data_IF_049616188019
#
_entry.id   IF_049616188019
#
_cell.length_a   1.000
_cell.length_b   1.000
_cell.length_c   1.000
_cell.angle_alpha   90.00
_cell.angle_beta   90.00
_cell.angle_gamma   90.00
#
_symmetry.space_group_name_H-M   'P 1'
#
loop_
_entity.id
_entity.type
_entity.pdbx_description
1 polymer ?
#
# COMPACT_ATOMS: atom_id res chain seq x y z
N UNK A 1 -36.36 13.35 9.88
CA UNK A 1 -35.25 13.87 10.65
C UNK A 1 -34.43 13.10 9.50
N UNK A 2 -33.49 13.62 8.52
CA UNK A 2 -32.94 13.20 7.86
C UNK A 2 -31.93 12.26 8.06
N UNK A 3 -32.58 10.81 7.20
CA UNK A 3 -31.51 9.67 7.48
C UNK A 3 -29.92 9.84 6.90
N UNK A 4 -29.16 9.66 7.87
CA UNK A 4 -27.35 9.87 7.78
C UNK A 4 -27.32 9.26 6.70
N UNK A 5 -26.38 9.69 5.74
CA UNK A 5 -26.27 9.29 4.44
C UNK A 5 -24.82 8.13 4.41
N UNK A 6 -24.94 7.41 3.78
CA UNK A 6 -23.54 5.85 3.49
C UNK A 6 -22.78 6.34 2.08
N UNK A 7 -22.03 5.60 2.42
CA UNK A 7 -21.09 5.21 0.69
C UNK A 7 -21.61 3.49 0.69
N UNK A 8 -22.22 3.04 -0.13
CA UNK A 8 -22.76 2.01 -0.54
C UNK A 8 -21.31 0.96 -1.51
N UNK A 9 -20.88 -0.31 -0.76
CA UNK A 9 -19.97 -1.04 -1.71
C UNK A 9 -20.77 -2.05 -2.62
N UNK A 10 -20.63 -1.67 -3.63
CA UNK A 10 -21.71 -2.52 -5.14
C UNK A 10 -20.56 -3.50 -5.37
N UNK A 11 -20.62 -4.53 -5.43
CA UNK A 11 -19.48 -5.72 -6.03
C UNK A 11 -20.07 -7.02 -6.61
N UNK A 12 -19.54 -7.48 -7.46
CA UNK A 12 -19.88 -9.23 -7.73
C UNK A 12 -19.20 -9.88 -6.44
N UNK A 13 -20.74 -10.78 -6.24
CA UNK A 13 -19.85 -12.12 -4.97
C UNK A 13 -18.75 -12.76 -4.78
N UNK A 14 -18.14 -13.19 -5.90
CA UNK A 14 -16.83 -13.81 -5.99
C UNK A 14 -15.63 -12.84 -5.39
N UNK A 15 -15.77 -11.78 -5.45
CA UNK A 15 -14.50 -10.73 -4.66
C UNK A 15 -15.24 -10.55 -3.19
N UNK A 16 -16.50 -10.86 -2.68
CA UNK A 16 -16.81 -10.74 -1.42
C UNK A 16 -15.94 -10.64 -0.34
N UNK A 17 -15.00 -11.56 -0.54
CA UNK A 17 -13.57 -11.63 0.65
C UNK A 17 -13.19 -10.19 0.54
N UNK A 18 -12.47 -9.96 -0.41
CA UNK A 18 -12.03 -8.49 -0.61
C UNK A 18 -12.54 -7.46 -0.23
N UNK A 19 -14.28 -7.08 -0.62
CA UNK A 19 -15.27 -6.08 -0.40
C UNK A 19 -15.52 -5.83 1.18
N UNK A 20 -15.36 -7.24 2.12
CA UNK A 20 -15.70 -7.35 3.54
C UNK A 20 -14.52 -6.76 4.37
N UNK A 21 -13.24 -6.74 3.60
CA UNK A 21 -12.12 -6.29 4.27
C UNK A 21 -11.89 -4.72 4.06
N UNK A 22 -12.15 -4.50 2.43
CA UNK A 22 -12.58 -2.77 2.30
C UNK A 22 -13.81 -2.67 3.43
N UNK A 23 -14.87 -3.10 3.50
CA UNK A 23 -15.63 -2.50 4.17
C UNK A 23 -15.15 -2.08 6.08
N UNK A 24 -14.86 -3.56 6.70
CA UNK A 24 -14.12 -2.99 8.04
C UNK A 24 -12.86 -1.83 7.82
N UNK A 25 -12.22 -2.17 7.26
CA UNK A 25 -11.39 -0.97 7.13
C UNK A 25 -11.93 0.66 6.79
N UNK A 26 -12.90 0.45 6.07
CA UNK A 26 -13.51 1.96 6.21
C UNK A 26 -14.44 1.90 6.98
N UNK A 27 -15.27 0.89 7.85
CA UNK A 27 -15.76 0.96 9.01
C UNK A 27 -14.76 1.85 10.14
N UNK A 28 -14.14 1.31 10.50
CA UNK A 28 -12.80 2.02 11.35
C UNK A 28 -12.45 3.41 11.24
N UNK A 29 -12.63 4.01 9.97
CA UNK A 29 -12.64 5.72 10.07
C UNK A 29 -14.01 6.10 10.16
N UNK A 30 -15.27 5.38 11.39
CA UNK A 30 -16.41 5.91 11.02
C UNK A 30 -17.16 6.13 9.67
N UNK A 31 -16.63 5.45 9.09
CA UNK A 31 -17.60 6.33 7.09
C UNK A 31 -18.94 5.29 7.96
N UNK A 32 -20.10 5.90 7.47
CA UNK A 32 -21.29 4.86 7.30
C UNK A 32 -21.16 4.31 6.03
N UNK A 33 -21.55 3.26 5.97
CA UNK A 33 -21.12 2.18 5.28
C UNK A 33 -22.80 1.41 4.89
N UNK A 34 -23.10 0.67 3.54
CA UNK A 34 -23.69 0.34 3.09
C UNK A 34 -23.62 -1.71 2.26
N UNK A 35 -23.76 -2.13 2.66
CA UNK A 35 -23.59 -3.69 1.90
C UNK A 35 -24.18 -4.81 1.85
N UNK A 36 -24.69 -5.55 1.01
CA UNK A 36 -25.76 -6.45 1.23
C UNK A 36 -25.49 -7.55 1.56
N UNK A 37 -24.40 -7.77 2.92
CA UNK A 37 -24.50 -9.05 3.55
C UNK A 37 -23.65 -7.99 5.16
N UNK A 38 -23.97 -7.07 5.04
CA UNK A 38 -23.62 -6.71 6.66
C UNK A 38 -24.20 -5.93 7.16
N UNK A 39 -25.59 -5.26 6.23
CA UNK A 39 -26.86 -4.45 6.43
C UNK A 39 -28.01 -4.44 5.97
N UNK A 40 -28.88 -5.71 6.68
CA UNK A 40 -29.97 -5.36 6.85
C UNK A 40 -30.70 -6.37 6.00
N UNK A 41 -30.50 -7.47 5.01
CA UNK A 41 -31.91 -8.56 4.27
C UNK A 41 -32.66 -9.38 5.29
N UNK A 42 -33.49 -8.53 5.76
CA UNK A 42 -34.86 -9.11 5.93
C UNK A 42 -35.76 -8.91 4.76
N UNK A 43 -35.83 -9.48 3.96
CA UNK A 43 -36.72 -9.45 2.78
C UNK A 43 -36.49 -9.60 0.88
N UNK A 44 -37.40 -9.69 0.42
CA UNK A 44 -37.33 -10.06 -0.75
C UNK A 44 -36.16 -8.91 -1.64
N UNK A 45 -35.26 -9.74 -2.53
CA UNK A 45 -34.08 -9.11 -2.76
C UNK A 45 -34.05 -7.81 -3.59
N UNK A 46 -35.35 -7.43 -3.87
CA UNK A 46 -35.97 -6.06 -5.09
C UNK A 46 -35.61 -4.77 -4.21
N UNK A 47 -36.65 -4.62 -2.81
CA UNK A 47 -36.63 -4.06 -1.97
C UNK A 47 -35.45 -3.33 -1.13
N UNK A 48 -34.20 -4.07 -1.06
CA UNK A 48 -32.91 -4.03 -0.22
C UNK A 48 -31.91 -3.22 -1.29
N UNK A 49 -32.21 -3.34 -2.32
CA UNK A 49 -31.16 -2.50 -3.99
C UNK A 49 -31.67 -1.44 -3.43
N UNK A 50 -33.08 -0.83 -3.62
CA UNK A 50 -33.45 0.07 -3.28
C UNK A 50 -33.20 1.36 -2.62
N UNK A 51 -33.26 0.37 -0.71
CA UNK A 51 -32.39 1.09 -0.09
C UNK A 51 -31.15 1.55 0.24
N UNK A 52 -30.04 0.78 -0.22
CA UNK A 52 -28.99 0.92 -0.54
C UNK A 52 -28.73 2.13 -1.39
N UNK A 53 -29.27 2.24 -2.34
CA UNK A 53 -29.01 3.26 -3.37
C UNK A 53 -29.37 4.70 -2.80
N UNK A 54 -30.80 4.76 -2.62
CA UNK A 54 -31.67 5.72 -2.44
C UNK A 54 -31.35 6.78 -1.27
N UNK A 55 -30.54 6.19 -0.05
CA UNK A 55 -29.81 7.03 0.66
C UNK A 55 -28.31 7.01 0.88
N UNK A 56 -27.77 6.45 -0.30
CA UNK A 56 -25.98 6.83 -0.49
C UNK A 56 -25.83 8.23 -0.83
N UNK A 57 -24.41 8.66 -0.52
CA UNK A 57 -23.82 9.76 -0.58
C UNK A 57 -23.25 9.31 -2.19
N UNK A 58 -22.42 8.09 -2.07
CA UNK A 58 -21.71 7.27 -2.96
C UNK A 58 -21.97 6.16 -3.15
N UNK A 59 -21.65 5.66 -4.47
CA UNK A 59 -21.48 3.79 -4.67
C UNK A 59 -20.46 3.56 -4.87
N UNK A 60 -19.59 2.85 -4.16
CA UNK A 60 -17.87 2.43 -4.40
C UNK A 60 -18.10 0.68 -5.64
N UNK A 61 -18.25 1.12 -6.95
CA UNK A 61 -18.49 -0.43 -7.44
C UNK A 61 -16.92 -0.49 -8.14
N UNK A 62 -16.83 -2.23 -7.31
CA UNK A 62 -15.92 -2.64 -7.31
C UNK A 62 -15.66 -3.79 -9.05
N UNK A 63 -15.55 -3.37 -10.30
CA UNK A 63 -15.83 -3.50 -10.76
C UNK A 63 -14.52 -4.59 -11.65
N UNK A 64 -15.16 -5.82 -12.42
CA UNK A 64 -14.47 -7.21 -12.76
C UNK A 64 -15.49 -7.55 -14.10
N UNK A 65 -15.07 -8.12 -15.05
CA UNK A 65 -15.90 -8.75 -16.09
C UNK A 65 -17.16 -9.31 -15.88
N UNK A 66 -17.11 -10.31 -14.56
CA UNK A 66 -18.54 -10.58 -13.80
C UNK A 66 -19.33 -9.81 -13.29
N UNK A 67 -18.77 -8.56 -12.50
CA UNK A 67 -19.73 -7.40 -12.53
C UNK A 67 -20.58 -7.20 -13.43
N UNK A 68 -19.57 -6.74 -14.54
CA UNK A 68 -20.36 -6.26 -16.40
C UNK A 68 -21.73 -6.87 -16.76
N UNK A 69 -21.14 -8.53 -16.38
CA UNK A 69 -21.88 -9.54 -16.86
C UNK A 69 -23.33 -9.75 -15.87
N UNK A 70 -23.25 -9.33 -14.40
CA UNK A 70 -24.16 -9.32 -13.94
C UNK A 70 -25.56 -8.31 -13.88
N UNK A 71 -26.81 -8.91 -14.12
CA UNK A 71 -28.08 -7.87 -14.16
C UNK A 71 -28.05 -7.62 -12.90
N UNK A 72 -27.73 -7.53 -11.88
CA UNK A 72 -27.91 -6.98 -10.57
C UNK A 72 -27.08 -6.01 -10.27
N UNK A 73 -25.97 -6.32 -10.78
CA UNK A 73 -25.14 -5.10 -11.01
C UNK A 73 -24.89 -3.93 -11.56
N UNK A 74 -25.74 -4.30 -12.67
CA UNK A 74 -26.45 -3.27 -13.95
C UNK A 74 -27.54 -2.92 -13.14
N UNK A 75 -28.86 -3.06 -12.82
CA UNK A 75 -29.69 -2.74 -12.27
C UNK A 75 -29.53 -2.06 -11.03
N UNK A 76 -28.57 -1.72 -10.07
CA UNK A 76 -28.44 -1.49 -9.08
C UNK A 76 -27.57 0.11 -9.54
N UNK A 77 -26.27 -0.25 -10.51
CA UNK A 77 -25.47 0.63 -11.12
C UNK A 77 -26.91 1.83 -12.14
N UNK A 78 -27.56 1.05 -12.75
CA UNK A 78 -28.24 2.03 -13.26
C UNK A 78 -29.17 3.02 -12.46
N UNK A 79 -30.12 2.27 -11.57
CA UNK A 79 -30.74 3.04 -10.91
C UNK A 79 -29.84 3.96 -9.65
N UNK A 80 -28.52 3.79 -9.48
CA UNK A 80 -27.75 5.04 -8.47
C UNK A 80 -27.35 6.09 -10.01
N UNK A 81 -27.34 6.19 -10.40
CA UNK A 81 -27.03 6.97 -11.94
C UNK A 81 -28.23 7.96 -11.98
N UNK A 82 -29.71 6.92 -12.12
CA UNK A 82 -31.54 7.83 -12.12
C UNK A 82 -31.41 8.39 -10.86
N UNK A 83 -31.19 8.14 -9.93
CA UNK A 83 -30.59 9.04 -8.32
C UNK A 83 -29.71 9.82 -8.22
N UNK A 84 -29.01 9.91 -9.76
CA UNK A 84 -27.83 10.62 -9.22
C UNK A 84 -26.79 10.76 -8.10
N UNK A 85 -26.63 9.36 -7.82
CA UNK A 85 -25.63 9.07 -6.77
C UNK A 85 -24.20 9.27 -7.41
N UNK A 86 -23.19 9.67 -6.87
CA UNK A 86 -21.84 9.75 -7.37
C UNK A 86 -21.20 8.24 -7.39
N UNK A 87 -20.83 8.11 -8.32
CA UNK A 87 -20.13 6.67 -8.94
C UNK A 87 -18.66 6.87 -8.51
N UNK A 88 -18.06 6.08 -7.94
CA UNK A 88 -16.84 5.89 -7.68
C UNK A 88 -16.28 4.35 -8.68
N UNK A 89 -15.96 4.58 -9.54
CA UNK A 89 -15.40 2.87 -10.26
C UNK A 89 -14.38 2.42 -9.27
N UNK A 90 -14.22 1.45 -9.14
CA UNK A 90 -12.99 0.73 -8.55
C UNK A 90 -12.44 -0.61 -9.43
N UNK A 91 -11.17 -0.79 -10.08
CA UNK A 91 -10.55 -1.38 -11.58
C UNK A 91 -10.07 -2.50 -10.51
N UNK A 92 -11.19 -3.73 -10.30
CA UNK A 92 -10.22 -5.10 -9.70
C UNK A 92 -9.00 -5.93 -10.87
N UNK A 93 -9.63 -5.97 -12.03
CA UNK A 93 -9.36 -7.06 -12.81
C UNK A 93 -7.52 -6.54 -13.89
N UNK A 94 -6.44 -6.89 -13.53
CA UNK A 94 -5.49 -6.43 -14.44
C UNK A 94 -5.53 -6.53 -16.44
N UNK A 95 -5.16 -5.45 -17.01
CA UNK A 95 -5.62 -5.62 -18.52
C UNK A 95 -6.86 -5.56 -19.07
N UNK A 96 -7.73 -5.61 -18.09
CA UNK A 96 -9.24 -5.59 -18.36
C UNK A 96 -9.85 -3.85 -18.31
N UNK A 97 -10.90 -3.47 -18.98
CA UNK A 97 -11.33 -2.60 -19.20
C UNK A 97 -12.97 -2.91 -19.51
N UNK A 98 -13.59 -1.51 -18.87
CA UNK A 98 -15.03 -1.97 -18.88
C UNK A 98 -15.19 -1.31 -20.60
N UNK A 99 -16.36 -2.27 -20.72
CA UNK A 99 -16.70 -1.65 -22.16
C UNK A 99 -18.26 -1.94 -22.57
N UNK A 100 -18.93 -1.77 -23.45
CA UNK A 100 -20.80 -1.31 -23.19
C UNK A 100 -21.14 -0.39 -22.10
N UNK A 101 -22.18 -1.25 -22.07
CA UNK A 101 -23.10 -0.28 -20.66
C UNK A 101 -22.18 0.27 -19.95
N UNK A 102 -21.45 -0.51 -19.22
CA UNK A 102 -20.32 -0.48 -18.05
C UNK A 102 -19.49 0.52 -18.34
N UNK A 103 -19.09 0.28 -19.55
CA UNK A 103 -18.08 1.13 -19.58
C UNK A 103 -18.72 2.56 -20.43
N UNK A 104 -19.66 2.93 -21.15
CA UNK A 104 -20.44 4.56 -21.22
C UNK A 104 -21.21 5.14 -19.42
N UNK A 105 -21.36 4.28 -18.89
CA UNK A 105 -22.14 4.48 -17.37
C UNK A 105 -20.81 5.06 -16.46
N UNK A 106 -19.40 4.55 -16.71
CA UNK A 106 -18.44 5.42 -15.94
C UNK A 106 -17.16 6.24 -16.65
N UNK A 107 -17.88 6.63 -18.04
CA UNK A 107 -17.64 7.46 -18.92
C UNK A 107 -17.13 8.81 -18.29
N UNK A 108 -15.62 9.58 -17.77
CA UNK A 108 -15.84 10.83 -17.23
C UNK A 108 -15.49 10.89 -15.93
N UNK A 109 -15.71 10.02 -15.14
CA UNK A 109 -15.37 9.14 -13.67
C UNK A 109 -13.69 8.90 -13.76
N UNK A 110 -13.07 9.83 -12.74
CA UNK A 110 -11.96 9.20 -11.73
C UNK A 110 -12.30 8.11 -12.17
N UNK A 111 -11.27 6.65 -11.61
CA UNK A 111 -11.35 5.28 -11.36
C UNK A 111 -10.63 5.48 -10.61
N UNK A 112 -10.04 4.84 -9.82
CA UNK A 112 -9.27 4.03 -8.07
C UNK A 112 -8.98 2.92 -8.62
N UNK A 113 -7.47 2.46 -9.09
CA UNK A 113 -6.85 1.34 -9.30
C UNK A 113 -6.10 0.41 -7.94
N UNK A 114 -7.42 -0.86 -7.88
CA UNK A 114 -7.21 -1.71 -7.45
C UNK A 114 -7.02 -3.24 -7.68
N UNK A 115 -6.23 -3.21 -8.77
CA UNK A 115 -5.33 -4.07 -10.06
C UNK A 115 -4.05 -5.14 -8.85
N UNK A 116 -4.00 -4.09 -7.86
CA UNK A 116 -2.98 -4.67 -7.34
C UNK A 116 -3.03 -4.67 -5.85
N UNK A 117 -4.40 -4.47 -5.21
CA UNK A 117 -4.98 -5.04 -4.26
C UNK A 117 -4.01 -5.80 -2.96
N UNK A 118 -4.13 -7.05 -3.50
CA UNK A 118 -3.03 -7.93 -3.07
C UNK A 118 -1.87 -7.21 -2.72
N UNK A 119 -1.03 -6.60 -2.79
CA UNK A 119 0.06 -5.88 -2.60
C UNK A 119 0.39 -4.54 -2.43
N UNK A 120 -0.55 -3.83 -2.28
CA UNK A 120 -1.10 -1.94 -1.77
C UNK A 120 -2.02 -2.48 -1.28
N UNK A 121 -3.02 -2.74 -0.40
CA UNK A 121 -4.13 -2.64 0.09
C UNK A 121 -4.12 -1.48 1.28
N UNK A 122 -3.12 -0.76 1.49
CA UNK A 122 -2.88 0.58 2.59
C UNK A 122 -3.39 1.68 1.59
N UNK A 123 -2.56 1.80 0.65
CA UNK A 123 -2.38 2.86 -0.42
C UNK A 123 -3.47 2.74 -1.02
N UNK A 124 -4.51 1.42 -1.52
CA UNK A 124 -5.65 1.75 -2.28
C UNK A 124 -6.85 2.24 -1.12
N UNK A 125 -6.60 1.76 -0.24
CA UNK A 125 -7.82 2.17 1.21
C UNK A 125 -7.21 3.55 1.21
N UNK A 126 -6.10 4.06 0.92
CA UNK A 126 -5.94 5.79 1.40
C UNK A 126 -6.50 6.42 0.26
N UNK A 127 -6.12 6.09 -1.32
CA UNK A 127 -7.04 6.39 -2.36
C UNK A 127 -8.34 6.75 -2.53
N UNK A 128 -9.03 5.80 -1.97
CA UNK A 128 -10.20 5.50 -1.87
C UNK A 128 -10.70 6.17 -0.53
N UNK A 129 -11.06 6.87 0.52
CA UNK A 129 -10.86 7.64 1.47
C UNK A 129 -10.74 9.08 0.63
N UNK A 130 -9.35 9.34 0.33
CA UNK A 130 -9.54 10.47 -0.02
C UNK A 130 -10.22 10.46 -0.99
N UNK A 131 -10.95 9.72 -1.92
CA UNK A 131 -11.75 9.76 -2.72
C UNK A 131 -12.91 10.37 -2.53
N UNK A 132 -13.50 9.25 -1.42
CA UNK A 132 -14.97 9.24 -1.08
C UNK A 132 -15.09 11.24 -0.29
N UNK A 133 -13.81 11.10 0.71
CA UNK A 133 -13.51 12.90 1.57
C UNK A 133 -13.88 13.49 -0.05
N UNK A 134 -13.07 14.18 -1.23
CA UNK A 134 -12.62 14.80 -2.21
C UNK A 134 -14.71 14.71 -2.42
N UNK A 135 -15.21 13.89 -3.42
CA UNK A 135 -16.29 13.76 -4.05
C UNK A 135 -17.77 13.92 -2.83
N UNK A 136 -17.30 13.77 -1.82
CA UNK A 136 -18.93 13.21 -0.95
C UNK A 136 -18.53 13.68 0.78
N UNK A 137 -17.46 14.59 1.00
CA UNK A 137 -17.52 14.16 2.59
C UNK A 137 -18.20 15.45 2.94
N UNK A 138 -18.66 16.30 1.86
CA UNK A 138 -19.42 17.62 3.40
C UNK A 138 -20.87 16.55 2.92
N UNK A 139 -21.27 15.63 2.48
CA UNK A 139 -22.38 14.97 3.21
C UNK A 139 -22.28 13.75 4.29
N UNK A 140 -21.10 13.47 4.85
CA UNK A 140 -20.93 12.39 5.50
C UNK A 140 -20.01 13.29 6.79
N UNK A 141 -20.97 13.15 7.59
CA UNK A 141 -20.40 13.74 8.83
C UNK A 141 -19.13 13.18 9.73
N UNK A 142 -18.78 11.96 9.22
CA UNK A 142 -17.45 11.87 9.57
C UNK A 142 -16.25 12.61 8.81
N UNK A 143 -16.32 13.53 7.82
CA UNK A 143 -15.38 13.81 7.64
C UNK A 143 -15.38 15.69 7.47
N UNK A 144 -16.61 16.22 8.80
CA UNK A 144 -17.05 17.61 8.95
C UNK A 144 -15.95 17.98 9.77
N UNK A 145 -15.39 18.81 9.38
CA UNK A 145 -14.07 19.86 10.09
C UNK A 145 -12.62 19.60 9.54
N UNK A 146 -12.66 18.45 8.80
CA UNK A 146 -11.68 17.22 9.00
C UNK A 146 -10.83 18.14 7.35
N UNK A 147 -9.73 19.14 7.51
CA UNK A 147 -9.11 19.56 6.28
C UNK A 147 -8.56 19.03 5.75
N UNK A 148 -7.86 17.59 6.08
CA UNK A 148 -6.51 16.65 5.39
C UNK A 148 -6.99 15.24 6.03
N UNK A 149 -7.25 14.23 5.69
CA UNK A 149 -7.11 12.88 6.69
C UNK A 149 -5.78 12.52 6.33
N UNK A 150 -5.41 12.60 7.88
CA UNK A 150 -3.61 12.28 8.10
C UNK A 150 -3.91 10.84 8.47
N UNK A 151 -3.29 9.56 8.02
CA UNK A 151 -3.54 8.17 8.01
C UNK A 151 -2.45 7.80 8.91
N UNK A 152 -2.22 8.68 9.58
CA UNK A 152 -1.55 8.62 11.21
C UNK A 152 -1.79 8.88 12.21
N UNK A 153 -3.07 9.56 12.40
CA UNK A 153 -3.78 10.35 13.79
C UNK A 153 -5.07 10.09 14.09
N UNK A 154 -5.78 8.95 13.61
CA UNK A 154 -7.16 9.01 14.08
C UNK A 154 -7.36 8.08 14.96
N UNK A 155 -6.21 7.25 15.62
CA UNK A 155 -6.22 6.11 16.65
C UNK A 155 -6.10 7.39 18.32
N UNK A 156 -5.49 8.07 18.72
CA UNK A 156 -4.63 8.55 19.91
C UNK A 156 -6.02 9.31 20.44
N UNK A 157 -7.30 9.41 19.81
CA UNK A 157 -7.93 10.26 20.97
C UNK A 157 -9.16 9.97 21.64
N UNK A 158 -9.47 8.95 21.28
CA UNK A 158 -10.24 8.13 22.30
C UNK A 158 -10.33 6.55 23.26
N UNK A 159 -8.69 6.69 23.28
CA UNK A 159 -8.09 5.76 24.53
C UNK A 159 -7.85 6.44 25.62
N UNK A 160 -7.66 7.76 26.39
CA UNK A 160 -7.42 8.49 27.45
C UNK A 160 -8.58 8.31 28.57
N UNK A 161 -9.66 8.08 28.48
CA UNK A 161 -10.86 7.34 29.57
C UNK A 161 -11.05 5.89 29.55
N UNK A 162 -10.15 5.17 29.68
CA UNK A 162 -10.41 3.57 30.09
C UNK A 162 -9.17 3.03 30.15
N UNK A 163 -8.00 3.87 30.80
CA UNK A 163 -6.62 2.92 30.62
C UNK A 163 -6.53 2.34 32.40
N UNK A 164 -7.40 2.54 33.29
CA UNK A 164 -7.58 2.32 34.56
C UNK A 164 -8.22 0.47 34.45
N UNK A 165 -6.89 -0.39 34.16
CA UNK A 165 -7.38 -2.34 34.60
C UNK A 165 -7.15 -2.42 32.78
N UNK A 166 -6.21 -3.77 33.00
CA UNK A 166 -6.03 -4.83 32.08
C UNK A 166 -4.70 -4.18 31.28
N UNK A 167 -3.74 -5.12 30.84
CA UNK A 167 -2.22 -4.49 30.05
C UNK A 167 -2.71 -4.81 28.63
N UNK A 168 -2.65 -3.65 27.54
CA UNK A 168 -2.56 -4.13 26.31
C UNK A 168 -1.57 -4.97 25.30
N UNK A 169 -1.66 -5.61 24.85
CA UNK A 169 -0.97 -6.53 23.61
C UNK A 169 -0.98 -5.79 22.29
N UNK A 170 -0.46 -4.35 22.20
CA UNK A 170 -0.80 -3.56 20.56
C UNK A 170 0.49 -4.53 19.44
N UNK A 171 -0.09 -4.45 18.18
CA UNK A 171 0.53 -4.85 17.03
C UNK A 171 1.72 -3.70 16.85
N UNK A 172 3.14 -3.57 17.17
CA UNK A 172 3.83 -2.47 17.08
C UNK A 172 3.94 -1.95 15.50
N UNK A 173 3.58 -0.69 14.84
CA UNK A 173 4.77 -0.10 13.69
C UNK A 173 5.43 -0.37 14.41
N UNK A 174 6.81 -0.86 13.42
CA UNK A 174 8.33 -0.95 13.61
C UNK A 174 9.03 0.33 12.90
N UNK A 175 8.95 1.55 14.16
CA UNK A 175 9.94 2.31 13.78
C UNK A 175 11.33 1.85 13.75
N UNK A 176 11.77 1.92 12.66
CA UNK A 176 13.78 1.80 13.27
C UNK A 176 13.92 2.73 13.87
N UNK A 177 14.60 2.54 14.96
CA UNK A 177 15.61 3.47 15.69
C UNK A 177 16.53 4.16 15.36
N UNK A 178 16.27 5.40 14.57
CA UNK A 178 17.90 6.27 13.54
C UNK A 178 18.78 5.77 14.58
N UNK A 179 19.42 5.93 15.63
CA UNK A 179 20.47 6.17 16.13
C UNK A 179 20.97 4.46 16.59
N UNK A 180 20.31 3.46 16.25
CA UNK A 180 20.82 2.48 15.83
C UNK A 180 21.34 1.57 14.21
N UNK A 181 22.09 0.53 14.37
CA UNK A 181 21.73 -0.13 12.82
C UNK A 181 21.95 -1.69 13.06
N UNK A 182 21.79 -1.59 11.91
CA UNK A 182 20.97 -2.88 11.24
C UNK A 182 21.65 -4.03 10.34
N UNK A 183 21.53 -5.35 9.88
CA UNK A 183 22.00 -5.84 9.16
C UNK A 183 20.42 -6.36 8.44
N UNK A 184 20.90 -6.33 6.75
CA UNK A 184 19.74 -6.80 6.13
C UNK A 184 20.44 -8.03 5.55
N UNK A 185 19.83 -9.25 5.79
CA UNK A 185 19.81 -10.31 4.84
C UNK A 185 18.09 -10.38 3.64
N UNK A 186 18.67 -11.65 3.52
CA UNK A 186 17.66 -12.42 2.37
C UNK A 186 16.50 -13.63 2.78
N UNK A 187 15.26 -13.96 2.59
CA UNK A 187 15.15 -15.11 2.71
C UNK A 187 16.18 -16.14 2.19
N UNK A 188 16.48 -16.23 0.85
CA UNK A 188 17.21 -16.74 -0.17
C UNK A 188 18.85 -17.39 0.49
N UNK A 189 19.50 -16.22 0.80
CA UNK A 189 20.98 -16.86 1.30
C UNK A 189 20.99 -16.80 2.98
N UNK A 190 19.90 -16.66 3.89
CA UNK A 190 19.78 -16.18 5.33
C UNK A 190 20.89 -15.54 5.63
N UNK A 191 20.74 -15.77 7.07
CA UNK A 191 21.76 -15.12 7.82
C UNK A 191 22.92 -14.93 7.87
N UNK A 192 23.68 -15.61 6.57
CA UNK A 192 25.01 -15.94 6.18
C UNK A 192 25.30 -14.96 5.42
N UNK A 193 24.55 -14.37 4.70
CA UNK A 193 24.58 -13.06 3.72
C UNK A 193 24.07 -12.24 3.85
N UNK A 194 24.43 -11.06 4.12
CA UNK A 194 24.38 -9.63 4.25
C UNK A 194 24.48 -8.73 3.46
N UNK A 195 23.58 -7.79 2.69
CA UNK A 195 23.70 -6.54 2.14
C UNK A 195 24.89 -5.65 2.85
N UNK A 196 26.12 -5.46 1.82
CA UNK A 196 27.07 -4.85 2.45
C UNK A 196 27.73 -3.99 1.32
N UNK A 197 28.57 -3.08 1.34
CA UNK A 197 29.26 -2.38 0.95
C UNK A 197 30.74 -2.90 0.36
N UNK A 198 30.93 -2.84 -0.80
CA UNK A 198 32.73 -3.26 -1.43
C UNK A 198 33.87 -1.95 -0.96
N UNK A 199 34.98 -2.63 -0.30
CA UNK A 199 35.67 -1.51 0.45
C UNK A 199 37.12 -2.47 0.39
N UNK A 200 38.08 -2.68 -1.11
CA UNK A 200 38.64 -3.16 -1.83
C UNK A 200 39.75 -2.01 -2.33
N UNK A 201 39.05 -0.83 -2.06
CA UNK A 201 40.26 0.25 -2.80
C UNK A 201 39.93 0.74 -4.32
N UNK A 202 39.40 -0.75 -5.21
CA UNK A 202 39.13 -0.64 -6.35
C UNK A 202 37.87 -0.54 -6.87
N UNK A 203 37.10 -1.45 -6.38
CA UNK A 203 35.49 -1.44 -6.25
C UNK A 203 34.63 -0.49 -5.13
N UNK A 204 35.24 0.54 -4.71
CA UNK A 204 34.22 1.03 -3.33
C UNK A 204 33.15 1.53 -4.49
N UNK A 205 32.06 1.70 -3.10
CA UNK A 205 31.00 2.04 -3.07
C UNK A 205 30.07 1.07 -3.79
N UNK A 206 30.11 -0.20 -4.08
CA UNK A 206 29.96 -1.40 -4.71
C UNK A 206 28.80 -1.94 -3.60
N UNK A 207 27.58 -2.32 -4.21
CA UNK A 207 26.26 -3.01 -3.28
C UNK A 207 26.75 -4.79 -3.73
N UNK A 208 26.76 -5.30 -2.38
CA UNK A 208 26.93 -6.52 -2.68
C UNK A 208 26.43 -7.63 -1.71
N UNK A 209 25.72 -9.01 -1.76
CA UNK A 209 25.81 -9.56 -0.73
C UNK A 209 26.82 -10.77 -0.51
N UNK A 210 27.23 -10.11 0.88
CA UNK A 210 28.74 -10.84 1.44
C UNK A 210 28.13 -11.29 2.38
N UNK A 211 29.40 -12.69 2.66
CA UNK A 211 29.31 -13.49 3.64
C UNK A 211 29.31 -12.25 4.98
N UNK A 212 28.26 -12.59 5.96
CA UNK A 212 28.10 -11.75 7.13
C UNK A 212 28.89 -11.83 8.15
N UNK A 213 29.32 -10.39 8.36
CA UNK A 213 30.38 -10.14 9.61
C UNK A 213 30.38 -8.80 10.32
N UNK A 214 31.08 -8.65 10.98
CA UNK A 214 30.65 -7.15 11.57
C UNK A 214 31.33 -6.05 11.06
N UNK A 215 31.91 -6.14 9.74
CA UNK A 215 31.92 -4.81 8.91
C UNK A 215 30.85 -3.61 9.17
N UNK A 216 31.61 -2.39 9.35
CA UNK A 216 31.07 -1.26 9.31
C UNK A 216 30.22 -1.16 7.97
N UNK A 217 30.49 -1.45 6.90
CA UNK A 217 30.10 -1.72 5.63
C UNK A 217 28.63 -1.91 5.63
N UNK A 218 28.65 -3.37 6.43
CA UNK A 218 27.50 -4.26 6.76
C UNK A 218 26.20 -4.22 7.80
N UNK A 219 26.37 -2.84 8.05
CA UNK A 219 25.50 -2.00 9.41
C UNK A 219 24.94 -0.79 8.78
N UNK A 220 23.64 -0.77 8.37
CA UNK A 220 23.33 0.29 7.97
C UNK A 220 21.83 0.94 9.04
N UNK A 221 22.38 2.19 8.96
CA UNK A 221 21.28 3.23 9.75
C UNK A 221 20.29 3.34 8.58
N UNK A 222 18.99 3.30 9.53
CA UNK A 222 17.69 3.11 8.68
C UNK A 222 16.95 4.68 9.32
N UNK A 223 17.16 6.10 8.83
CA UNK A 223 16.48 7.09 8.77
C UNK A 223 15.63 7.41 8.41
N UNK A 224 14.41 7.30 9.22
CA UNK A 224 12.98 8.60 8.28
C UNK A 224 13.40 9.40 7.85
N UNK A 225 12.84 9.45 6.75
CA UNK A 225 12.76 10.74 5.92
C UNK A 225 11.06 11.46 5.62
N UNK A 226 10.94 12.08 4.60
CA UNK A 226 9.38 12.74 4.57
C UNK A 226 8.43 11.44 3.78
N UNK A 227 7.67 11.50 3.83
CA UNK A 227 6.19 10.95 2.81
C UNK A 227 6.72 9.07 3.41
N UNK A 228 7.25 9.01 4.19
CA UNK A 228 7.14 7.30 5.30
C UNK A 228 8.18 6.51 4.36
N UNK A 229 8.94 7.35 3.63
CA UNK A 229 10.53 6.88 3.43
C UNK A 229 11.35 6.80 4.19
N UNK A 230 12.66 6.25 3.80
CA UNK A 230 14.08 6.66 4.85
C UNK A 230 15.37 6.29 3.76
N UNK A 231 15.84 6.98 4.67
CA UNK A 231 17.57 6.97 3.76
C UNK A 231 18.17 6.16 4.59
N UNK A 232 18.69 5.74 3.69
CA UNK A 232 19.63 4.08 4.21
C UNK A 232 21.70 4.51 3.88
N UNK A 233 22.27 4.66 5.26
CA UNK A 233 23.42 4.87 5.38
C UNK A 233 24.08 3.81 5.43
N UNK A 234 25.22 3.33 5.87
CA UNK A 234 26.03 2.67 6.59
C UNK A 234 27.32 3.36 7.62
N UNK A 235 27.33 2.27 8.69
CA UNK A 235 28.45 3.03 9.34
C UNK A 235 29.35 3.24 8.80
N UNK A 236 30.21 2.56 7.90
CA UNK A 236 31.67 2.84 7.28
C UNK A 236 31.27 4.90 6.82
N UNK A 237 30.74 4.85 5.69
CA UNK A 237 30.62 6.31 5.38
C UNK A 237 30.07 7.17 5.98
N UNK A 238 28.56 6.21 6.66
CA UNK A 238 28.39 7.50 7.53
C UNK A 238 26.85 8.12 6.27
N UNK A 239 26.36 9.36 6.98
CA UNK A 239 25.61 10.30 6.58
C UNK A 239 25.86 10.65 4.96
N UNK A 240 27.42 11.00 4.85
CA UNK A 240 27.33 11.60 3.43
C UNK A 240 27.50 10.51 2.33
N UNK A 241 27.25 9.62 2.63
CA UNK A 241 26.79 8.19 1.53
C UNK A 241 25.66 7.30 1.36
N UNK A 242 24.77 7.57 0.67
CA UNK A 242 23.67 7.01 0.83
C UNK A 242 23.20 5.59 -0.18
N UNK A 243 22.20 4.36 0.37
CA UNK A 243 21.71 3.71 -0.69
C UNK A 243 21.15 4.51 -1.50
N UNK A 244 21.87 3.94 -2.95
CA UNK A 244 20.91 5.11 -4.45
C UNK A 244 21.14 4.00 -5.48
N UNK A 245 19.87 3.98 -6.45
CA UNK A 245 19.97 2.98 -7.74
C UNK A 245 20.14 4.42 -8.83
N UNK A 246 21.68 3.67 -9.20
CA UNK A 246 22.12 4.49 -10.57
C UNK A 246 20.78 5.26 -11.78
N UNK A 247 21.06 6.14 -12.06
CA UNK A 247 19.79 6.87 -12.84
C UNK A 247 20.70 7.43 -14.34
N UNK A 248 21.38 7.09 -14.72
CA UNK A 248 22.37 7.18 -16.03
C UNK A 248 21.65 7.14 -17.44
N UNK A 249 20.29 6.68 -17.32
CA UNK A 249 19.70 6.15 -18.88
C UNK A 249 19.82 4.87 -19.46
N UNK A 250 21.24 4.63 -18.81
CA UNK A 250 21.65 2.86 -19.04
C UNK A 250 21.61 1.95 -18.71
N UNK A 251 22.12 1.95 -16.92
CA UNK A 251 22.16 1.51 -15.85
C UNK A 251 21.23 1.69 -14.80
N UNK A 252 19.76 2.17 -14.87
CA UNK A 252 18.85 2.61 -14.62
C UNK A 252 18.14 1.23 -13.43
N UNK A 253 19.29 0.17 -13.31
CA UNK A 253 18.59 -1.14 -11.72
C UNK A 253 19.88 -1.12 -11.38
N UNK A 254 20.82 -0.44 -11.56
CA UNK A 254 22.43 -1.07 -10.61
C UNK A 254 22.06 -0.18 -9.39
N UNK A 255 22.81 -0.32 -8.36
CA UNK A 255 22.83 0.07 -7.03
C UNK A 255 24.21 0.73 -6.56
N UNK A 256 24.34 1.62 -5.79
CA UNK A 256 25.52 2.35 -5.39
C UNK A 256 25.48 2.70 -4.21
N UNK A 257 26.55 3.23 -3.31
CA UNK A 257 26.41 4.34 -2.18
C UNK A 257 27.07 5.48 -2.98
N UNK A 258 26.28 5.95 -3.09
CA UNK A 258 26.39 7.68 -3.98
C UNK A 258 26.44 8.77 -2.66
N UNK A 259 26.73 9.41 -2.69
CA UNK A 259 26.87 11.29 -2.40
C UNK A 259 25.11 11.34 -2.16
N UNK A 260 24.84 11.74 -0.34
CA UNK A 260 23.90 11.67 0.25
C UNK A 260 22.88 13.04 -0.19
N UNK A 261 21.82 13.22 -0.69
CA UNK A 261 21.09 14.59 -1.45
C UNK A 261 19.61 13.99 -1.61
N UNK A 262 18.91 14.49 -2.04
CA UNK A 262 17.74 14.94 -2.20
C UNK A 262 17.10 14.09 -3.38
N UNK A 263 17.17 13.45 -3.65
CA UNK A 263 17.40 12.28 -5.35
C UNK A 263 16.26 11.13 -4.53
N UNK A 264 15.74 10.90 -5.52
CA UNK A 264 14.31 9.95 -5.52
C UNK A 264 14.83 8.61 -5.43
N UNK A 265 16.10 8.12 -5.97
CA UNK A 265 16.74 7.20 -5.80
C UNK A 265 17.52 6.63 -4.83
N UNK A 266 17.31 7.88 -3.88
CA UNK A 266 18.04 7.27 -2.26
C UNK A 266 16.72 7.56 -1.07
N UNK A 267 15.21 7.43 -1.63
CA UNK A 267 14.38 7.53 -0.91
C UNK A 267 13.70 5.99 -0.94
N UNK A 268 14.35 5.20 0.08
CA UNK A 268 13.58 3.89 0.26
C UNK A 268 12.13 3.74 0.91
N UNK A 269 11.14 3.05 0.06
CA UNK A 269 10.19 2.23 1.03
C UNK A 269 10.44 0.93 1.51
N UNK A 270 10.45 0.65 2.82
CA UNK A 270 10.60 -0.14 3.55
C UNK A 270 9.03 -0.70 3.63
N UNK A 271 9.03 -2.12 3.20
CA UNK A 271 7.13 -2.20 3.58
C UNK A 271 7.63 -3.17 3.92
N UNK A 272 6.69 -3.80 5.23
CA UNK A 272 6.26 -5.51 5.94
C UNK A 272 5.81 -6.12 4.93
N UNK A 273 6.34 -7.48 4.99
CA UNK A 273 5.63 -8.28 4.31
C UNK A 273 5.61 -9.90 5.26
N UNK A 274 4.59 -10.71 4.65
CA UNK A 274 4.84 -11.66 5.49
C UNK A 274 5.91 -12.64 6.07
N UNK A 275 5.94 -13.16 6.99
CA UNK A 275 6.83 -14.12 7.79
C UNK A 275 8.12 -13.00 8.06
N UNK A 276 7.54 -11.65 8.55
CA UNK A 276 8.79 -10.95 9.02
C UNK A 276 9.82 -9.76 7.99
N UNK A 277 9.53 -10.28 6.96
CA UNK A 277 10.70 -9.92 5.84
C UNK A 277 10.18 -8.91 5.46
N UNK A 278 10.98 -7.93 4.69
CA UNK A 278 10.22 -6.52 4.12
C UNK A 278 10.19 -6.62 2.81
N UNK A 279 10.10 -5.76 1.93
CA UNK A 279 10.63 -5.24 0.50
C UNK A 279 10.84 -4.11 0.88
N UNK A 280 12.00 -3.81 -0.30
CA UNK A 280 12.61 -2.38 -0.30
C UNK A 280 12.11 -2.21 -1.67
N UNK A 281 11.98 -0.70 -2.18
CA UNK A 281 11.28 0.52 -3.28
C UNK A 281 11.95 1.28 -3.03
N UNK A 282 11.74 2.08 -4.34
CA UNK A 282 12.93 3.28 -4.10
C UNK A 282 11.53 4.65 -4.59
N UNK A 283 11.49 6.05 -4.20
CA UNK A 283 10.62 6.39 -4.54
C UNK A 283 10.71 6.89 -5.82
N UNK A 284 11.55 6.47 -6.71
CA UNK A 284 11.96 6.72 -8.27
C UNK A 284 11.52 5.56 -9.06
N UNK A 285 11.69 4.54 -8.53
CA UNK A 285 10.68 3.48 -9.81
C UNK A 285 9.63 3.02 -9.34
N UNK A 286 8.98 2.89 -8.17
CA UNK A 286 8.37 3.09 -7.29
C UNK A 286 8.03 1.24 -6.97
N UNK A 287 6.56 0.86 -6.62
CA UNK A 287 6.40 -0.74 -6.30
C UNK A 287 6.69 -1.55 -7.23
N UNK A 288 6.68 -1.24 -8.38
CA UNK A 288 6.74 -2.27 -9.46
C UNK A 288 8.21 -2.48 -9.55
N UNK A 289 9.31 -2.18 -8.85
CA UNK A 289 10.68 -2.79 -8.97
C UNK A 289 10.97 -2.58 -7.15
N UNK A 290 11.79 -3.81 -6.99
CA UNK A 290 12.39 -3.49 -5.61
C UNK A 290 13.46 -4.39 -5.99
N UNK A 291 14.37 -3.89 -4.32
CA UNK A 291 15.82 -5.09 -4.51
C UNK A 291 16.06 -6.12 -4.44
N UNK A 292 16.33 -6.53 -5.04
CA UNK A 292 16.67 -7.92 -5.40
C UNK A 292 18.34 -8.69 -5.55
N UNK A 293 18.52 -9.82 -5.27
CA UNK A 293 19.64 -10.56 -5.39
C UNK A 293 19.77 -11.45 -6.66
N UNK A 294 20.44 -10.97 -7.64
CA UNK A 294 21.09 -11.46 -8.97
C UNK A 294 20.71 -13.40 -8.53
N UNK A 295 20.21 -14.35 -9.56
CA UNK A 295 20.20 -15.74 -8.98
C UNK A 295 20.38 -16.39 -10.43
N UNK A 296 21.56 -16.28 -11.21
CA UNK A 296 21.50 -16.23 -12.58
C UNK A 296 22.53 -17.55 -12.81
N UNK A 297 23.02 -18.01 -10.71
CA UNK A 297 24.14 -19.37 -11.45
C UNK A 297 25.38 -18.70 -11.32
N UNK A 298 25.39 -17.32 -11.17
CA UNK A 298 27.17 -16.95 -12.01
C UNK A 298 27.57 -15.45 -11.09
N UNK A 299 26.14 -14.47 -10.78
CA UNK A 299 26.51 -13.28 -10.19
C UNK A 299 25.35 -13.22 -8.80
N UNK A 300 25.37 -14.69 -8.49
CA UNK A 300 24.73 -14.96 -7.18
C UNK A 300 25.08 -13.91 -5.98
N UNK A 301 25.86 -12.71 -5.67
CA UNK A 301 26.08 -12.05 -4.99
C UNK A 301 25.60 -10.38 -5.51
N UNK A 302 25.12 -10.23 -6.77
CA UNK A 302 25.28 -8.70 -7.20
C UNK A 302 23.49 -8.66 -7.23
N UNK A 303 23.26 -7.18 -6.84
CA UNK A 303 22.15 -6.16 -6.14
C UNK A 303 21.77 -5.78 -7.43
N UNK A 304 20.06 -5.90 -7.92
CA UNK A 304 19.51 -5.00 -9.13
C UNK A 304 18.02 -4.74 -8.37
N UNK A 305 18.02 -3.47 -8.89
CA UNK A 305 16.19 -2.97 -9.17
C UNK A 305 15.55 -3.97 -10.20
N UNK A 306 15.05 -5.19 -9.77
CA UNK A 306 14.05 -5.94 -10.43
C UNK A 306 12.53 -5.92 -10.35
N UNK A 307 11.95 -6.17 -11.32
CA UNK A 307 10.69 -5.99 -11.41
C UNK A 307 9.44 -6.93 -10.22
N UNK A 308 9.09 -6.51 -9.13
CA UNK A 308 8.53 -6.70 -7.86
C UNK A 308 7.78 -7.93 -8.33
N UNK A 309 8.08 -9.29 -7.24
CA UNK A 309 7.12 -10.32 -7.69
C UNK A 309 7.27 -11.36 -6.26
N UNK A 310 7.44 -12.39 -6.39
CA UNK A 310 7.61 -13.48 -5.04
C UNK A 310 8.14 -14.25 -4.75
N UNK A 311 9.47 -13.73 -4.99
CA UNK A 311 11.51 -14.39 -5.35
C UNK A 311 11.76 -14.05 -3.48
N UNK A 312 12.79 -15.00 -3.38
CA UNK A 312 13.09 -15.03 -2.00
C UNK A 312 14.84 -14.04 -2.40
N UNK A 313 14.61 -13.92 -2.84
CA UNK A 313 15.94 -12.89 -2.98
C UNK A 313 15.21 -11.41 -3.18
N UNK A 314 14.16 -11.16 -2.89
CA UNK A 314 13.30 -9.96 -2.80
C UNK A 314 12.81 -9.86 -1.22
N UNK A 315 12.68 -10.59 -0.66
CA UNK A 315 12.19 -10.51 0.68
C UNK A 315 13.72 -10.70 1.46
N UNK A 316 13.65 -8.95 2.18
CA UNK A 316 14.32 -8.85 3.28
C UNK A 316 13.86 -8.55 4.70
N UNK A 317 15.15 -9.62 5.23
CA UNK A 317 15.10 -9.26 6.67
C UNK A 317 16.11 -8.52 7.25
N UNK A 318 15.45 -7.84 8.11
CA UNK A 318 15.75 -6.69 8.73
C UNK A 318 16.40 -6.98 10.30
N UNK A 319 17.55 -6.98 10.91
CA UNK A 319 18.50 -7.64 12.38
C UNK A 319 18.53 -6.03 12.61
N UNK A 320 17.96 -6.05 14.11
CA UNK A 320 18.79 -4.84 15.20
C UNK A 320 19.95 -4.93 15.59
N UNK A 321 20.97 -4.45 15.39
CA UNK A 321 22.72 -4.92 15.20
C UNK A 321 23.39 -4.64 16.94
#
# INVERSE_FOLDING_TARGET
MSSQKHIMLSYQWDHQKLVTEVYRRLKELNIPLWMDTQGGMKGHLSDSMAEGVENAAAICCFLTPKYQDSVACKDELTYAKEQRVCIIPILLIPNWKPTGWLGFTIAGHKWINFRDIDTNMDLRMQQLVAEIQMLVGDKLDCFQGVKQWNFTHNANEELEEQNEKFPLSTSEEQDFDPNSYYRLTTQWQGDNKSLGVVNDGKNNNQLILAESDDSSGQYWKITPIVDGFYRLTTKWQGDHKSFDVVNDGKNNNKLILAETGDYSGQYWKITPIVDGFYRLTTKWQGDNKCLDVVNDGKNNNQLILAKTGNYSGQRWKITKM
#
